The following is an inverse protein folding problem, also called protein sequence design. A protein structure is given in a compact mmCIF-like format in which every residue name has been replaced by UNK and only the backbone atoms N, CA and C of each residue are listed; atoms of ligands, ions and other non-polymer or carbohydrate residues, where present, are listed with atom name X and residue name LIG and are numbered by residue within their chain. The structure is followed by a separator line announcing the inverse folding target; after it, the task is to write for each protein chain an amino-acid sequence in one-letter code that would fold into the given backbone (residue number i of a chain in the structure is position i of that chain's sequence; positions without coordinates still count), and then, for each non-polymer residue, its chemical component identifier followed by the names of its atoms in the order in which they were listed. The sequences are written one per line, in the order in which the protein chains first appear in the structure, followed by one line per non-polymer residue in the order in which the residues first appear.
data_IF_327499379749
#
_entry.id   IF_327499379749
#
_cell.length_a   1.000
_cell.length_b   1.000
_cell.length_c   1.000
_cell.angle_alpha   90.00
_cell.angle_beta   90.00
_cell.angle_gamma   90.00
#
_symmetry.space_group_name_H-M   'P 1'
#
loop_
_entity.id
_entity.type
_entity.pdbx_description
1 polymer ?
#
# COMPACT_ATOMS: atom_id res chain seq x y z
N UNK A 1 -3.10 17.37 14.71
CA UNK A 1 -2.08 16.90 15.48
C UNK A 1 -1.56 15.60 14.31
N UNK A 2 -0.83 16.28 13.43
CA UNK A 2 -0.48 15.11 11.99
C UNK A 2 0.88 14.25 13.31
N UNK A 3 0.40 12.51 13.08
CA UNK A 3 1.62 11.74 14.26
C UNK A 3 2.80 12.35 13.13
N UNK A 4 4.23 11.92 14.15
CA UNK A 4 5.15 12.55 13.99
C UNK A 4 6.14 11.33 12.80
N UNK A 5 6.72 11.61 11.91
CA UNK A 5 7.51 10.69 11.20
C UNK A 5 8.33 9.65 11.35
N UNK A 6 7.79 8.82 12.18
CA UNK A 6 8.54 6.99 12.73
C UNK A 6 7.09 6.50 12.82
N UNK A 7 6.49 6.46 11.76
CA UNK A 7 5.03 5.39 12.02
C UNK A 7 5.78 4.33 11.07
N UNK A 8 6.76 2.85 11.95
CA UNK A 8 6.52 2.19 11.83
C UNK A 8 5.04 1.19 11.45
N UNK A 9 4.43 1.75 10.98
CA UNK A 9 3.04 1.11 10.75
C UNK A 9 3.19 0.79 9.26
N UNK A 10 3.81 -0.29 9.27
CA UNK A 10 3.57 -1.70 7.86
C UNK A 10 1.69 -1.66 7.27
N UNK A 11 1.76 -1.10 6.74
CA UNK A 11 0.60 -1.22 6.30
C UNK A 11 0.20 -3.47 6.43
N UNK A 12 -0.45 -3.76 7.47
CA UNK A 12 -0.61 -4.84 7.39
C UNK A 12 -2.03 -5.74 6.50
N UNK A 13 -1.84 -5.78 5.44
CA UNK A 13 -3.13 -5.91 4.70
C UNK A 13 -4.12 -7.39 5.01
N UNK A 14 -3.08 -8.49 6.00
CA UNK A 14 -3.75 -9.49 6.45
C UNK A 14 -4.79 -9.22 7.68
N UNK A 15 -4.55 -8.16 8.05
CA UNK A 15 -5.49 -7.33 8.95
C UNK A 15 -6.74 -6.99 8.40
N UNK A 16 -6.83 -6.92 7.02
CA UNK A 16 -8.10 -6.34 6.73
C UNK A 16 -9.09 -7.63 6.23
N UNK A 17 -10.46 -7.47 6.30
CA UNK A 17 -11.38 -8.10 6.15
C UNK A 17 -11.52 -8.38 4.77
N UNK A 18 -11.43 -9.42 3.90
CA UNK A 18 -11.01 -10.02 2.80
C UNK A 18 -12.28 -9.07 1.66
N UNK A 19 -13.17 -8.68 1.63
CA UNK A 19 -14.11 -7.99 1.57
C UNK A 19 -13.08 -6.43 1.25
N UNK A 20 -12.46 -6.05 1.44
CA UNK A 20 -11.32 -5.16 1.15
C UNK A 20 -10.66 -5.47 0.11
N UNK A 21 -10.83 -5.12 -1.03
CA UNK A 21 -10.35 -5.34 -2.22
C UNK A 21 -9.10 -3.94 -2.64
N UNK A 22 -8.37 -4.22 -1.74
CA UNK A 22 -7.01 -4.17 -1.44
C UNK A 22 -5.78 -4.23 -2.21
N UNK A 23 -5.41 -5.22 -2.97
CA UNK A 23 -4.57 -5.71 -3.90
C UNK A 23 -5.01 -4.51 -5.07
N UNK A 24 -3.31 -4.67 -5.67
CA UNK A 24 -3.23 -4.07 -6.56
C UNK A 24 -3.37 -4.48 -7.79
N UNK A 25 -4.56 -5.08 -8.26
CA UNK A 25 -5.40 -5.57 -9.68
C UNK A 25 -4.82 -5.07 -11.02
N UNK A 26 -4.41 -5.49 -12.14
CA UNK A 26 -3.99 -4.84 -13.51
C UNK A 26 -4.62 -6.14 -14.91
N UNK A 27 -4.96 -5.69 -15.78
CA UNK A 27 -5.78 -6.56 -16.71
C UNK A 27 -4.57 -7.78 -17.07
N UNK A 28 -4.74 -8.84 -16.70
CA UNK A 28 -4.13 -10.25 -17.81
C UNK A 28 -4.19 -10.13 -19.10
N UNK A 29 -3.40 -11.13 -19.87
CA UNK A 29 -3.71 -11.30 -21.20
C UNK A 29 -5.04 -11.76 -21.33
N UNK A 30 -5.59 -11.81 -21.32
CA UNK A 30 -7.40 -12.31 -21.59
C UNK A 30 -8.45 -11.21 -20.92
N UNK A 31 -7.99 -10.06 -20.51
CA UNK A 31 -8.73 -9.10 -20.18
C UNK A 31 -9.02 -9.49 -18.76
N UNK A 32 -9.03 -10.39 -18.09
CA UNK A 32 -9.48 -10.38 -16.73
C UNK A 32 -8.52 -9.84 -15.31
N UNK A 33 -8.65 -9.40 -14.45
CA UNK A 33 -8.49 -8.56 -13.09
C UNK A 33 -7.81 -9.59 -12.58
N UNK A 34 -6.17 -9.36 -12.50
CA UNK A 34 -5.35 -10.16 -11.75
C UNK A 34 -4.30 -9.42 -10.52
N UNK A 35 -3.94 -9.87 -9.58
CA UNK A 35 -3.22 -9.42 -8.85
C UNK A 35 -1.81 -8.91 -9.42
N UNK A 36 -1.25 -8.31 -9.30
CA UNK A 36 0.01 -7.71 -9.95
C UNK A 36 1.31 -8.01 -9.04
N UNK A 37 1.06 -8.70 -8.17
CA UNK A 37 1.91 -8.94 -7.07
C UNK A 37 2.04 -9.02 -5.67
N UNK A 38 3.08 -9.47 -4.76
CA UNK A 38 2.87 -10.06 -3.62
C UNK A 38 2.61 -8.23 -2.77
N UNK A 39 1.60 -8.91 -2.08
CA UNK A 39 0.73 -7.53 -1.06
C UNK A 39 1.65 -7.70 -0.03
N UNK A 40 2.46 -7.95 1.09
CA UNK A 40 3.16 -7.49 1.19
C UNK A 40 4.39 -6.80 1.00
N UNK A 41 4.68 -7.32 -0.13
CA UNK A 41 5.78 -6.11 -1.01
C UNK A 41 5.53 -5.17 -1.39
N UNK A 42 3.89 -4.83 -2.38
CA UNK A 42 3.51 -3.54 -2.36
C UNK A 42 3.10 -2.69 -1.40
N UNK A 43 2.70 -3.47 0.18
CA UNK A 43 2.64 -2.64 1.72
C UNK A 43 3.97 -1.81 1.91
N UNK A 44 4.92 -2.43 1.63
CA UNK A 44 6.25 -1.46 1.78
C UNK A 44 6.46 -0.65 0.84
N UNK A 45 6.46 -0.94 -0.24
CA UNK A 45 6.64 0.36 -1.34
C UNK A 45 5.82 1.13 -0.96
N UNK A 46 3.99 1.08 -0.79
CA UNK A 46 3.42 2.30 -0.23
C UNK A 46 3.84 2.80 0.96
N UNK A 47 4.22 1.98 1.75
CA UNK A 47 4.39 2.78 3.19
C UNK A 47 5.54 4.13 2.63
N UNK A 48 6.42 3.44 2.09
CA UNK A 48 7.63 4.17 1.61
C UNK A 48 6.95 5.83 1.13
N UNK A 49 6.20 5.19 0.10
CA UNK A 49 5.90 6.04 -1.18
C UNK A 49 5.29 7.37 0.06
N UNK A 50 4.30 6.80 1.05
CA UNK A 50 3.70 7.60 1.91
C UNK A 50 4.27 8.59 2.68
N UNK A 51 5.72 7.97 3.35
CA UNK A 51 6.03 8.44 4.29
C UNK A 51 7.09 9.89 3.37
N UNK A 52 7.37 9.67 2.29
CA UNK A 52 8.22 10.76 1.31
C UNK A 52 7.13 11.96 1.19
N UNK A 53 6.34 11.26 0.73
CA UNK A 53 5.29 12.64 0.47
C UNK A 53 4.85 13.62 1.46
N UNK A 54 5.00 12.61 3.00
CA UNK A 54 4.61 13.61 4.46
C UNK A 54 5.78 13.97 4.10
N UNK A 55 7.00 13.83 4.18
CA UNK A 55 8.40 14.70 4.34
C UNK A 55 8.64 15.84 3.48
N UNK A 56 8.36 15.46 2.49
CA UNK A 56 7.66 17.22 1.58
C UNK A 56 6.94 17.78 1.61
N UNK A 57 5.69 17.83 2.29
CA UNK A 57 4.34 18.58 2.65
C UNK A 57 5.16 19.46 3.71
N UNK A 58 5.88 18.86 4.65
CA UNK A 58 6.64 19.43 5.80
C UNK A 58 7.25 20.67 5.84
N UNK A 59 8.01 20.84 4.41
CA UNK A 59 9.23 21.77 3.96
C UNK A 59 8.36 22.66 3.21
#
# INVERSE_FOLDING_TARGET
MVPPPRMEIGFAPELLPAEFGYALCGPSEDGALQELGDRWAQGLVLTRIAAECFEAAAS
#
